data_IF_865558736311
#
_entry.id   IF_865558736311
#
_cell.length_a   1.000
_cell.length_b   1.000
_cell.length_c   1.000
_cell.angle_alpha   90.00
_cell.angle_beta   90.00
_cell.angle_gamma   90.00
#
_symmetry.space_group_name_H-M   'P 1'
#
loop_
_entity.id
_entity.type
_entity.pdbx_description
1 polymer ?
#
# COMPACT_ATOMS: atom_id res chain seq x y z
N UNK A 1 5.19 -13.57 12.16
CA UNK A 1 4.92 -14.67 11.73
C UNK A 1 4.01 -14.39 10.72
N UNK A 2 4.48 -14.31 10.02
CA UNK A 2 3.54 -14.14 8.05
C UNK A 2 3.75 -15.24 7.30
N UNK A 3 3.84 -16.21 7.63
CA UNK A 3 4.24 -17.14 6.79
C UNK A 3 3.35 -18.38 5.80
N UNK A 4 2.35 -18.52 6.63
CA UNK A 4 1.65 -20.23 6.74
C UNK A 4 0.31 -19.93 6.32
N UNK A 5 -0.40 -19.36 5.35
CA UNK A 5 -2.15 -19.27 5.27
C UNK A 5 -2.37 -17.90 4.00
N UNK A 6 -1.21 -17.75 3.42
CA UNK A 6 -1.75 -16.33 1.98
C UNK A 6 -1.20 -17.01 0.86
N UNK A 7 -2.55 -17.14 -0.22
CA UNK A 7 -2.02 -17.72 -1.65
C UNK A 7 -1.18 -16.75 -2.09
N UNK A 8 -0.13 -17.20 -3.00
CA UNK A 8 1.04 -16.58 -3.58
C UNK A 8 0.27 -15.01 -4.66
N UNK A 9 -0.95 -15.63 -4.92
CA UNK A 9 -1.63 -14.30 -5.67
C UNK A 9 -2.00 -12.71 -4.02
N UNK A 10 -2.12 -13.22 -2.88
CA UNK A 10 -2.30 -12.73 -1.27
C UNK A 10 -1.19 -11.92 -0.96
N UNK A 11 0.41 -13.14 -0.92
CA UNK A 11 1.61 -12.57 -0.72
C UNK A 11 1.92 -11.28 -1.62
N UNK A 12 1.82 -11.41 -3.14
CA UNK A 12 2.08 -10.45 -3.75
C UNK A 12 1.19 -9.00 -3.39
N UNK A 13 0.09 -9.20 -3.66
CA UNK A 13 -1.06 -8.11 -3.47
C UNK A 13 -0.92 -7.30 -1.98
N UNK A 14 -0.46 -8.16 -0.84
CA UNK A 14 0.34 -7.29 0.12
C UNK A 14 1.53 -6.65 0.39
N UNK A 15 2.59 -7.17 -0.44
CA UNK A 15 3.98 -6.77 -0.94
C UNK A 15 3.40 -5.42 -1.82
N UNK A 16 2.83 -5.78 -3.60
CA UNK A 16 2.36 -4.47 -4.13
C UNK A 16 1.67 -3.46 -3.08
N UNK A 17 0.65 -3.78 -2.29
CA UNK A 17 -0.16 -2.47 -1.42
C UNK A 17 0.95 -1.76 -0.31
N UNK A 18 1.54 -2.71 0.36
CA UNK A 18 3.02 -1.91 1.27
C UNK A 18 3.80 -1.18 0.31
N UNK A 19 4.37 -1.30 -0.88
CA UNK A 19 5.35 -0.28 -1.55
C UNK A 19 4.07 1.03 -2.04
N UNK A 20 3.02 0.37 -2.31
CA UNK A 20 1.91 2.14 -3.06
C UNK A 20 1.94 3.10 -1.86
N UNK A 21 1.32 2.13 -0.48
CA UNK A 21 1.24 2.99 0.24
C UNK A 21 2.32 3.80 0.79
N UNK A 22 3.97 3.20 0.99
CA UNK A 22 4.92 3.51 1.14
C UNK A 22 5.53 4.51 0.21
N UNK A 23 4.63 4.64 -0.65
CA UNK A 23 5.49 5.77 -1.96
C UNK A 23 4.08 7.15 -1.59
N UNK A 24 2.81 6.29 -1.56
CA UNK A 24 1.89 7.54 -1.03
C UNK A 24 2.05 8.75 0.48
N UNK A 25 2.82 7.77 1.10
CA UNK A 25 3.53 8.07 2.18
C UNK A 25 4.74 9.11 2.07
N UNK A 26 5.49 8.79 1.44
CA UNK A 26 6.84 9.56 1.20
C UNK A 26 6.78 10.59 0.00
N UNK A 27 5.43 10.71 -0.62
CA UNK A 27 5.48 11.87 -1.27
C UNK A 27 3.69 12.60 -0.20
N UNK A 28 3.68 12.17 0.94
CA UNK A 28 2.83 13.33 1.93
C UNK A 28 3.52 14.50 2.16
N UNK A 29 2.88 15.41 2.36
CA UNK A 29 3.41 16.87 2.97
C UNK A 29 3.90 16.56 4.68
N UNK A 30 2.86 15.36 4.86
CA UNK A 30 2.94 14.98 6.10
C UNK A 30 4.54 14.63 6.76
N UNK A 31 5.59 14.40 5.76
CA UNK A 31 7.10 14.88 5.86
C UNK A 31 7.61 15.80 5.70
N UNK A 32 6.61 17.22 5.46
CA UNK A 32 7.64 18.18 5.06
C UNK A 32 9.02 18.51 4.24
N UNK A 33 8.80 17.25 3.58
CA UNK A 33 9.51 17.63 1.99
C UNK A 33 9.47 18.38 0.98
N UNK A 34 9.84 19.66 1.19
CA UNK A 34 10.12 21.03 0.19
C UNK A 34 9.94 20.14 -0.81
N UNK A 35 9.59 20.90 -1.85
CA UNK A 35 10.09 20.12 -3.15
C UNK A 35 9.58 19.01 -3.85
N UNK A 36 8.32 18.62 -3.49
CA UNK A 36 7.68 17.69 -4.23
C UNK A 36 6.47 17.96 -5.15
N UNK A 37 6.83 17.27 -5.89
CA UNK A 37 5.20 18.15 -7.24
C UNK A 37 3.73 18.21 -6.70
N UNK A 38 3.10 19.48 -6.56
CA UNK A 38 1.91 19.47 -6.23
C UNK A 38 0.56 18.57 -6.72
N UNK A 39 1.28 17.92 -7.73
CA UNK A 39 0.33 16.80 -8.24
C UNK A 39 0.61 15.55 -7.71
N UNK A 40 1.75 14.84 -7.24
CA UNK A 40 2.01 13.93 -6.12
C UNK A 40 1.57 14.37 -4.94
N UNK A 41 1.97 15.31 -4.48
CA UNK A 41 1.37 16.10 -2.96
C UNK A 41 -0.41 15.13 -2.56
N UNK A 42 -1.36 16.26 -4.07
CA UNK A 42 -2.19 15.69 -3.90
C UNK A 42 -2.98 14.01 -4.20
N UNK A 43 -2.25 13.28 -4.92
CA UNK A 43 -2.14 11.97 -5.10
C UNK A 43 -1.81 11.33 -3.91
N UNK A 44 -1.06 11.60 -3.54
CA UNK A 44 -0.48 11.23 -1.82
C UNK A 44 -1.39 10.43 -1.16
N UNK A 45 -2.92 11.39 -0.75
CA UNK A 45 -3.82 10.64 -0.11
C UNK A 45 -4.39 9.15 -0.53
N UNK A 46 -5.25 9.74 -1.82
CA UNK A 46 -5.69 8.91 -2.86
C UNK A 46 -4.97 7.42 -2.90
N UNK A 47 -2.70 7.57 -3.34
CA UNK A 47 -2.27 6.55 -2.75
C UNK A 47 -2.65 5.79 -1.60
N UNK A 48 -2.06 6.37 -0.82
CA UNK A 48 -2.12 5.61 0.35
C UNK A 48 -2.92 4.92 0.77
N UNK A 49 -4.52 5.48 0.59
CA UNK A 49 -5.46 4.88 0.75
C UNK A 49 -5.92 3.72 0.02
N UNK A 50 -5.61 3.68 -1.72
CA UNK A 50 -5.43 2.21 -2.36
C UNK A 50 -4.37 1.43 -1.69
N UNK A 51 -3.02 1.37 -1.57
CA UNK A 51 -2.45 0.98 -0.69
C UNK A 51 -2.88 0.34 0.93
N UNK A 52 -3.39 0.96 1.41
CA UNK A 52 -4.15 0.14 2.95
C UNK A 52 -5.36 -0.72 2.32
N UNK A 53 -6.27 -0.39 0.95
CA UNK A 53 -6.88 -1.33 0.71
C UNK A 53 -6.41 -2.13 0.09
N UNK A 54 -5.85 -2.05 -0.68
CA UNK A 54 -5.09 -3.97 -1.22
C UNK A 54 -4.36 -4.27 -0.02
N UNK A 55 -4.16 -3.65 1.11
CA UNK A 55 -3.23 -4.50 2.31
C UNK A 55 -4.39 -5.42 2.71
N UNK A 56 -5.96 -4.36 2.90
CA UNK A 56 -6.81 -4.95 3.53
C UNK A 56 -7.30 -6.33 2.46
N UNK A 57 -7.72 -5.97 1.39
CA UNK A 57 -8.07 -6.50 0.46
C UNK A 57 -7.43 -8.54 -0.07
N UNK A 58 -5.76 -8.06 0.81
CA UNK A 58 -5.15 -8.93 0.48
C UNK A 58 -5.50 -10.54 1.55
N UNK A 59 -6.15 -9.98 2.46
CA UNK A 59 -6.05 -10.62 3.24
C UNK A 59 -7.60 -11.53 2.81
N UNK A 60 -8.37 -11.32 1.62
CA UNK A 60 -9.56 -11.71 1.29
C UNK A 60 -8.77 -13.52 0.52
N UNK A 61 -7.39 -13.04 -0.40
CA UNK A 61 -6.72 -14.33 -0.82
C UNK A 61 -6.39 -14.80 -0.12
N UNK A 62 -6.51 -15.23 1.43
CA UNK A 62 -6.70 -16.27 2.04
C UNK A 62 -7.26 -17.52 1.62
N UNK A 63 -6.01 -18.22 1.61
CA UNK A 63 -6.18 -20.08 0.59
C UNK A 63 -7.72 -20.65 1.40
N UNK A 64 -8.77 -20.37 0.69
CA UNK A 64 -10.04 -20.84 1.43
C UNK A 64 -9.76 -22.58 0.86
N UNK A 65 -9.81 -23.25 2.79
CA UNK A 65 -9.52 -24.17 2.83
C UNK A 65 -10.74 -24.87 3.04
#
# INVERSE_FOLDING_TARGET
MLGRGKSTAGKVLAYVGLWVFAAGFAFSDLLGIEGTPELLETLSIPLMVVGVLMLVSSNFFRIKH
#
